data_IF_422605879033
#
_entry.id   IF_422605879033
#
_cell.length_a   1.000
_cell.length_b   1.000
_cell.length_c   1.000
_cell.angle_alpha   90.00
_cell.angle_beta   90.00
_cell.angle_gamma   90.00
#
_symmetry.space_group_name_H-M   'P 1'
#
loop_
_entity.id
_entity.type
_entity.pdbx_description
1 polymer ?
#
# COMPACT_ATOMS: atom_id res chain seq x y z
N UNK A 1 -19.52 -13.81 -10.52
CA UNK A 1 -20.36 -12.44 -11.31
C UNK A 1 -18.82 -11.97 -12.01
N UNK A 2 -19.23 -10.81 -13.18
CA UNK A 2 -17.74 -10.33 -13.91
C UNK A 2 -17.96 -8.50 -13.55
N UNK A 3 -17.00 -8.59 -12.89
CA UNK A 3 -16.02 -7.43 -12.37
C UNK A 3 -15.21 -6.59 -13.24
N UNK A 4 -15.53 -5.21 -13.57
CA UNK A 4 -14.45 -4.43 -13.97
C UNK A 4 -14.01 -3.66 -13.62
N UNK A 5 -12.02 -3.70 -12.79
CA UNK A 5 -11.49 -3.20 -12.27
C UNK A 5 -10.69 -2.17 -12.54
N UNK A 6 -10.68 -0.63 -12.43
CA UNK A 6 -10.73 0.33 -12.73
C UNK A 6 -9.44 1.24 -11.89
N UNK A 7 -8.36 0.92 -12.06
CA UNK A 7 -7.19 1.61 -11.86
C UNK A 7 -6.59 2.63 -12.57
N UNK A 8 -6.60 3.94 -12.03
CA UNK A 8 -6.01 5.09 -12.70
C UNK A 8 -4.73 5.31 -12.51
N UNK A 9 -3.66 4.52 -12.70
CA UNK A 9 -2.59 4.33 -12.22
C UNK A 9 -1.55 3.55 -13.21
N UNK A 10 -0.49 3.49 -13.34
CA UNK A 10 0.37 2.59 -14.08
C UNK A 10 0.31 0.80 -13.91
N UNK A 11 -0.34 0.25 -14.13
CA UNK A 11 -0.51 -1.11 -13.69
C UNK A 11 0.39 -1.82 -14.53
N UNK A 12 0.98 -2.85 -13.97
CA UNK A 12 1.56 -3.17 -12.68
C UNK A 12 3.26 -2.79 -12.69
N UNK A 13 3.36 -2.25 -11.65
CA UNK A 13 4.52 -2.00 -10.96
C UNK A 13 4.54 -2.04 -9.33
N UNK A 14 6.38 -2.10 -9.09
CA UNK A 14 6.30 -2.25 -7.53
C UNK A 14 6.57 -1.50 -6.66
N UNK A 15 5.28 -0.71 -6.75
CA UNK A 15 5.15 0.47 -5.81
C UNK A 15 3.74 -0.40 -5.26
N UNK A 16 3.62 0.54 -3.87
CA UNK A 16 2.77 -0.21 -2.96
C UNK A 16 1.23 -0.24 -3.50
N UNK A 17 0.61 1.00 -4.02
CA UNK A 17 -0.80 1.02 -4.68
C UNK A 17 -1.01 0.19 -5.48
N UNK A 18 -0.12 0.35 -6.77
CA UNK A 18 -0.02 -0.90 -7.75
C UNK A 18 -0.29 -2.08 -7.72
N UNK A 19 0.74 -2.57 -6.75
CA UNK A 19 0.81 -4.02 -6.02
C UNK A 19 -0.18 -4.54 -5.42
N UNK A 20 -0.89 -3.40 -4.22
CA UNK A 20 -2.31 -3.97 -3.71
C UNK A 20 -3.59 -4.17 -4.78
N UNK A 21 -3.44 -3.16 -5.61
CA UNK A 21 -4.60 -3.42 -6.74
C UNK A 21 -4.50 -4.75 -7.69
N UNK A 22 -3.21 -5.44 -8.11
CA UNK A 22 -3.28 -6.57 -8.21
C UNK A 22 -3.62 -7.53 -7.35
N UNK A 23 -2.94 -7.60 -6.05
CA UNK A 23 -3.46 -8.26 -5.13
C UNK A 23 -4.86 -8.25 -4.90
N UNK A 24 -5.80 -7.49 -4.96
CA UNK A 24 -6.91 -7.36 -4.62
C UNK A 24 -7.78 -7.97 -6.17
N UNK A 25 -7.22 -8.06 -7.40
CA UNK A 25 -7.49 -8.69 -8.36
C UNK A 25 -7.70 -10.11 -8.47
N UNK A 26 -6.64 -10.63 -7.74
CA UNK A 26 -5.96 -12.16 -7.40
C UNK A 26 -7.27 -13.07 -6.16
N UNK A 27 -7.12 -11.97 -5.13
CA UNK A 27 -8.42 -11.98 -4.12
C UNK A 27 -9.50 -12.00 -4.87
N UNK A 28 -10.10 -11.52 -5.98
CA UNK A 28 -11.60 -11.42 -6.45
C UNK A 28 -11.13 -12.95 -7.05
N UNK A 29 -9.75 -13.20 -8.19
CA UNK A 29 -10.60 -14.15 -9.10
C UNK A 29 -10.51 -15.30 -8.05
N UNK A 30 -9.65 -15.64 -7.00
CA UNK A 30 -9.84 -17.06 -6.21
C UNK A 30 -11.08 -17.27 -5.19
N UNK A 31 -12.12 -16.01 -5.56
CA UNK A 31 -13.26 -16.19 -5.16
C UNK A 31 -14.45 -16.59 -6.33
N UNK A 32 -13.84 -17.17 -7.16
CA UNK A 32 -14.45 -17.28 -8.53
C UNK A 32 -15.25 -16.19 -9.60
N UNK A 33 -14.81 -14.85 -8.78
CA UNK A 33 -15.47 -13.89 -9.91
C UNK A 33 -14.18 -13.84 -11.40
N UNK A 34 -15.23 -13.51 -12.54
CA UNK A 34 -13.94 -12.70 -13.69
C UNK A 34 -14.00 -11.54 -13.79
N UNK A 35 -12.22 -11.62 -13.49
CA UNK A 35 -12.39 -9.46 -13.74
C UNK A 35 -11.66 -9.46 -14.83
N UNK A 36 -11.69 -8.32 -15.15
CA UNK A 36 -11.29 -7.63 -16.42
C UNK A 36 -10.39 -6.32 -15.79
N UNK A 37 -9.52 -5.64 -16.05
CA UNK A 37 -8.61 -4.67 -15.36
C UNK A 37 -8.44 -3.37 -16.69
N UNK A 38 -8.87 -2.27 -16.19
CA UNK A 38 -8.70 -1.28 -17.10
C UNK A 38 -7.94 0.08 -16.32
N UNK A 39 -6.59 0.01 -17.10
CA UNK A 39 -5.51 0.98 -16.52
C UNK A 39 -4.94 1.53 -17.53
N UNK A 40 -4.35 2.66 -16.62
CA UNK A 40 -3.24 3.64 -17.77
C UNK A 40 -2.82 2.65 -19.07
N UNK A 41 -2.30 3.61 -19.73
CA UNK A 41 -1.49 3.09 -21.09
C UNK A 41 -0.01 2.29 -21.13
N UNK A 42 0.95 2.96 -19.71
CA UNK A 42 1.70 2.37 -19.02
C UNK A 42 1.51 1.32 -17.87
N UNK A 43 2.68 0.43 -17.87
CA UNK A 43 2.91 -0.64 -16.84
C UNK A 43 3.34 -1.73 -17.57
N UNK A 44 3.63 -2.70 -16.25
CA UNK A 44 4.22 -4.21 -17.05
C UNK A 44 3.32 -5.14 -16.77
N UNK A 45 3.59 -6.46 -17.43
CA UNK A 45 2.53 -7.73 -17.51
C UNK A 45 2.23 -8.22 -15.95
N UNK A 46 1.28 -8.14 -15.77
CA UNK A 46 1.27 -8.78 -14.18
C UNK A 46 1.59 -10.64 -14.23
N UNK A 47 2.30 -10.81 -13.36
CA UNK A 47 2.54 -12.50 -13.21
C UNK A 47 0.73 -12.76 -12.81
N UNK A 48 0.91 -14.05 -13.10
CA UNK A 48 -0.21 -15.16 -12.24
C UNK A 48 -1.50 -14.45 -12.35
N UNK A 49 -2.01 -13.58 -13.34
CA UNK A 49 -3.27 -13.03 -12.99
C UNK A 49 -4.19 -13.76 -14.37
N UNK A 50 -5.22 -13.99 -14.17
CA UNK A 50 -6.21 -14.89 -15.29
C UNK A 50 -7.41 -13.27 -15.55
N UNK A 51 -6.80 -12.48 -15.17
CA UNK A 51 -7.41 -10.77 -15.85
C UNK A 51 -7.31 -10.47 -16.79
N UNK A 52 -7.67 -10.17 -17.57
CA UNK A 52 -7.81 -8.92 -19.04
C UNK A 52 -7.32 -8.09 -18.35
N UNK A 53 -5.78 -7.85 -18.72
CA UNK A 53 -5.69 -5.81 -18.70
C UNK A 53 -5.42 -5.20 -19.93
N UNK A 54 -6.97 -4.53 -19.63
CA UNK A 54 -6.76 -2.93 -20.79
C UNK A 54 -6.45 -2.04 -20.57
N UNK A 55 -5.61 -1.44 -20.96
CA UNK A 55 -4.56 -0.65 -21.19
C UNK A 55 -5.24 0.59 -22.09
N UNK A 56 -5.44 1.61 -21.27
CA UNK A 56 -5.90 3.01 -22.02
C UNK A 56 -5.59 3.54 -23.44
N UNK A 57 -6.15 4.11 -24.50
CA UNK A 57 -5.22 4.33 -25.46
C UNK A 57 -4.15 5.77 -24.75
N UNK A 58 -3.60 6.03 -25.26
CA UNK A 58 -2.55 7.10 -23.97
C UNK A 58 -1.25 7.43 -25.22
N UNK A 59 -0.58 8.38 -24.85
CA UNK A 59 0.96 8.64 -24.90
C UNK A 59 1.59 7.52 -24.64
N UNK A 60 2.33 6.81 -25.63
CA UNK A 60 3.24 5.97 -25.10
C UNK A 60 4.75 5.88 -24.99
N UNK A 61 5.02 7.13 -24.82
CA UNK A 61 6.04 8.31 -25.05
C UNK A 61 6.78 8.52 -23.77
N UNK A 62 5.53 8.15 -22.48
CA UNK A 62 6.05 8.23 -21.13
C UNK A 62 6.30 7.18 -20.64
N UNK A 63 6.99 6.72 -20.08
CA UNK A 63 7.67 5.40 -19.66
C UNK A 63 6.88 5.14 -17.84
N UNK A 64 7.17 6.74 -17.26
CA UNK A 64 6.58 6.74 -16.02
C UNK A 64 5.32 7.63 -15.89
N UNK A 65 4.51 7.79 -14.80
CA UNK A 65 3.63 8.69 -14.75
C UNK A 65 3.93 8.95 -13.30
N UNK A 66 3.98 10.50 -12.78
CA UNK A 66 4.21 10.86 -11.24
C UNK A 66 3.33 10.22 -9.97
N UNK A 67 3.94 10.04 -9.02
CA UNK A 67 3.09 9.72 -8.06
C UNK A 67 2.44 10.62 -7.79
N UNK A 68 1.29 10.84 -7.40
CA UNK A 68 0.46 11.69 -6.95
C UNK A 68 0.00 12.77 -7.52
N UNK A 69 -0.70 13.35 -7.33
CA UNK A 69 -1.96 14.46 -8.42
C UNK A 69 -1.16 15.14 -9.01
N UNK A 70 -1.12 15.15 -10.32
CA UNK A 70 -0.62 15.93 -11.14
C UNK A 70 -1.86 16.42 -12.60
N UNK A 71 -0.87 17.32 -13.14
CA UNK A 71 -2.08 17.74 -14.36
C UNK A 71 -1.88 16.92 -15.52
N UNK A 72 -1.28 16.27 -15.67
CA UNK A 72 -1.21 14.91 -16.46
C UNK A 72 -1.89 14.17 -16.23
N UNK A 73 -2.32 13.61 -14.83
CA UNK A 73 -2.63 12.78 -14.73
C UNK A 73 -4.37 13.09 -14.85
N UNK A 74 -4.54 13.86 -14.78
CA UNK A 74 -6.11 14.55 -14.77
C UNK A 74 -6.04 14.09 -16.83
N UNK A 75 -5.68 14.63 -17.47
CA UNK A 75 -5.44 13.91 -19.24
C UNK A 75 -5.61 12.47 -18.99
N UNK A 76 -4.77 11.33 -18.60
CA UNK A 76 -4.64 10.34 -18.51
C UNK A 76 -6.39 9.63 -17.60
N UNK A 77 -6.70 10.26 -17.06
CA UNK A 77 -8.38 10.19 -16.35
C UNK A 77 -9.18 10.07 -17.67
N UNK A 78 -8.91 11.42 -18.12
CA UNK A 78 -10.14 11.91 -19.39
C UNK A 78 -10.12 10.43 -20.18
N UNK A 79 -8.71 9.93 -20.65
CA UNK A 79 -8.72 9.00 -21.38
C UNK A 79 -8.96 7.68 -20.97
N UNK A 80 -8.92 7.23 -19.79
CA UNK A 80 -8.82 5.94 -18.73
C UNK A 80 -10.61 6.16 -18.78
N UNK A 81 -11.53 7.21 -18.70
CA UNK A 81 -12.76 7.52 -18.93
C UNK A 81 -13.52 6.87 -20.15
N UNK A 82 -12.74 7.99 -21.42
CA UNK A 82 -13.12 7.12 -22.95
C UNK A 82 -13.04 5.82 -22.65
N UNK A 83 -12.28 4.80 -23.04
CA UNK A 83 -12.11 3.32 -22.67
C UNK A 83 -13.22 3.07 -21.63
N UNK A 84 -13.25 3.46 -20.60
CA UNK A 84 -14.41 3.10 -19.71
C UNK A 84 -15.25 2.78 -20.33
N UNK A 85 -15.66 4.15 -21.19
CA UNK A 85 -16.93 4.00 -21.92
C UNK A 85 -17.50 3.08 -23.02
N UNK A 86 -16.34 3.09 -23.64
CA UNK A 86 -16.39 2.12 -24.83
C UNK A 86 -16.63 0.89 -24.45
N UNK A 87 -15.63 0.30 -23.31
CA UNK A 87 -15.48 -1.17 -22.76
C UNK A 87 -16.69 -1.50 -22.41
N UNK A 88 -17.89 -0.40 -21.84
CA UNK A 88 -18.79 -1.02 -21.03
C UNK A 88 -20.34 -1.02 -22.19
N UNK A 89 -20.03 -0.46 -23.67
CA UNK A 89 -20.93 -0.58 -24.35
C UNK A 89 -20.38 -2.32 -25.63
N UNK A 90 -19.22 -2.45 -25.43
CA UNK A 90 -18.70 -3.49 -26.25
C UNK A 90 -19.06 -4.95 -25.18
N UNK A 91 -19.04 -5.11 -23.66
CA UNK A 91 -19.12 -6.11 -23.02
C UNK A 91 -19.99 -5.40 -21.72
N UNK A 92 -20.93 -6.50 -21.32
CA UNK A 92 -21.38 -6.34 -19.73
C UNK A 92 -20.45 -6.56 -18.90
N UNK A 93 -20.99 -6.06 -17.62
CA UNK A 93 -20.17 -5.93 -16.16
C UNK A 93 -21.58 -5.97 -14.99
N UNK A 94 -21.33 -7.05 -14.13
CA UNK A 94 -22.20 -6.83 -13.17
C UNK A 94 -21.86 -5.80 -11.89
N UNK A 95 -20.40 -5.48 -12.17
CA UNK A 95 -19.68 -4.64 -10.41
C UNK A 95 -18.82 -4.25 -11.46
N UNK A 96 -18.71 -2.30 -11.48
CA UNK A 96 -17.12 -2.02 -11.34
C UNK A 96 -17.03 -1.76 -10.18
N UNK A 97 -15.29 -2.11 -9.77
CA UNK A 97 -14.74 -2.22 -8.63
C UNK A 97 -13.45 -0.76 -8.79
N UNK A 98 -13.78 -0.02 -7.91
CA UNK A 98 -13.03 1.89 -8.86
C UNK A 98 -11.72 1.48 -7.64
N UNK A 99 -10.68 1.81 -8.02
CA UNK A 99 -9.36 2.09 -7.08
C UNK A 99 -9.34 3.26 -7.24
N UNK A 100 -9.27 4.43 -5.80
CA UNK A 100 -8.48 6.14 -6.14
C UNK A 100 -9.89 6.52 -6.40
N UNK A 101 -9.53 7.25 -7.40
CA UNK A 101 -9.68 8.62 -7.82
C UNK A 101 -10.71 8.06 -9.08
N UNK A 102 -10.57 6.55 -9.10
CA UNK A 102 -11.53 5.92 -10.08
C UNK A 102 -12.89 5.78 -9.87
N UNK A 103 -13.04 5.80 -8.66
CA UNK A 103 -14.22 5.81 -8.00
C UNK A 103 -15.30 7.28 -8.70
N UNK A 104 -14.47 8.04 -8.78
CA UNK A 104 -15.43 9.14 -9.64
C UNK A 104 -15.81 8.32 -11.04
N UNK A 105 -15.08 8.24 -11.93
CA UNK A 105 -15.37 7.21 -13.20
C UNK A 105 -16.48 6.44 -13.10
N UNK A 106 -16.06 5.48 -12.11
CA UNK A 106 -17.35 4.47 -11.64
C UNK A 106 -18.64 5.43 -11.57
N UNK A 107 -18.77 6.02 -10.47
CA UNK A 107 -20.24 6.50 -10.50
C UNK A 107 -20.56 7.21 -11.43
N UNK A 108 -19.94 7.68 -12.50
CA UNK A 108 -20.19 8.22 -13.74
C UNK A 108 -20.83 7.67 -14.85
N UNK A 109 -20.13 6.53 -15.55
CA UNK A 109 -20.24 5.43 -16.40
C UNK A 109 -21.63 4.45 -15.38
N UNK A 110 -21.14 4.16 -14.16
CA UNK A 110 -22.26 3.24 -13.20
C UNK A 110 -23.81 4.03 -13.24
N UNK A 111 -23.71 4.79 -13.43
CA UNK A 111 -25.13 6.03 -13.54
C UNK A 111 -25.90 5.95 -14.80
N UNK A 112 -24.66 6.08 -16.17
CA UNK A 112 -25.28 5.80 -17.44
C UNK A 112 -25.76 4.61 -17.63
N UNK A 113 -24.98 3.54 -16.82
CA UNK A 113 -25.21 2.23 -17.58
C UNK A 113 -25.81 1.17 -16.97
N UNK A 114 -26.04 1.64 -15.26
CA UNK A 114 -26.90 1.40 -14.41
C UNK A 114 -26.02 0.17 -13.73
N UNK A 115 -24.77 0.48 -13.65
CA UNK A 115 -24.10 -1.17 -13.26
C UNK A 115 -23.62 -0.11 -11.31
N UNK A 116 -23.81 -0.90 -10.53
CA UNK A 116 -23.13 -0.25 -9.04
C UNK A 116 -21.87 0.12 -9.15
N UNK A 117 -20.85 0.28 -8.04
CA UNK A 117 -19.53 0.51 -7.99
C UNK A 117 -19.44 0.43 -6.61
N UNK A 118 -18.11 -0.17 -6.31
CA UNK A 118 -17.38 -0.48 -4.79
C UNK A 118 -16.23 0.67 -5.16
N UNK A 119 -16.25 1.43 -3.99
CA UNK A 119 -14.96 2.34 -4.02
C UNK A 119 -13.70 2.03 -3.31
N UNK A 120 -12.83 1.40 -3.94
CA UNK A 120 -11.38 0.72 -2.93
C UNK A 120 -10.76 1.86 -2.67
N UNK A 121 -10.90 2.50 -1.39
CA UNK A 121 -10.65 3.71 -1.18
C UNK A 121 -9.29 3.53 -0.17
N UNK A 122 -8.07 4.38 -0.51
CA UNK A 122 -6.12 3.83 -0.08
C UNK A 122 -6.16 4.82 0.50
N UNK A 123 -6.73 6.07 0.85
CA UNK A 123 -6.18 7.14 1.11
C UNK A 123 -7.82 8.58 0.83
N UNK A 124 -7.80 9.64 1.69
CA UNK A 124 -8.72 10.53 2.14
C UNK A 124 -7.87 11.75 0.28
N UNK A 125 -8.66 11.86 -0.40
CA UNK A 125 -8.01 12.77 -1.67
C UNK A 125 -7.88 14.15 -0.85
N UNK A 126 -8.42 14.88 -0.53
CA UNK A 126 -8.08 15.92 0.22
C UNK A 126 -6.59 16.21 0.84
N UNK A 127 -6.35 15.35 1.79
CA UNK A 127 -5.11 14.84 2.19
C UNK A 127 -4.74 13.94 1.21
N UNK A 128 -4.41 13.66 0.74
CA UNK A 128 -3.58 13.38 -0.88
C UNK A 128 -2.93 14.69 -1.15
N UNK A 129 -3.60 15.78 -1.52
CA UNK A 129 -3.08 17.40 -2.11
C UNK A 129 -2.27 17.75 -0.68
N UNK A 130 -2.68 17.57 0.49
CA UNK A 130 -2.11 18.40 1.31
C UNK A 130 -0.39 17.76 1.44
N UNK A 131 -0.57 16.55 1.77
CA UNK A 131 0.94 15.76 1.57
C UNK A 131 1.47 15.95 0.56
N UNK A 132 0.96 15.96 -0.19
CA UNK A 132 1.94 16.01 -1.86
C UNK A 132 2.15 17.68 -2.36
N UNK A 133 2.08 18.54 -1.08
CA UNK A 133 1.91 19.82 -1.47
C UNK A 133 1.45 20.33 -2.58
N UNK A 134 0.74 19.84 -3.42
CA UNK A 134 -0.04 19.87 -4.92
C UNK A 134 -0.72 21.38 -4.95
N UNK A 135 -1.24 21.48 -3.49
CA UNK A 135 -1.92 22.88 -3.82
C UNK A 135 -2.39 23.03 -2.15
N UNK A 136 -2.32 24.52 -1.59
CA UNK A 136 -2.70 25.14 -0.68
C UNK A 136 -4.04 25.76 -0.49
N UNK A 137 -4.29 25.95 -2.01
CA UNK A 137 -5.72 26.97 -2.34
C UNK A 137 -6.72 26.12 -1.99
N UNK A 138 -7.62 26.60 -0.88
CA UNK A 138 -8.86 26.17 -0.23
C UNK A 138 -9.87 25.94 -1.17
N UNK A 139 -10.18 26.39 -2.49
CA UNK A 139 -10.87 26.06 -3.36
C UNK A 139 -10.55 24.40 -4.19
N UNK A 140 -8.93 24.22 -4.36
CA UNK A 140 -9.11 23.27 -4.75
C UNK A 140 -9.63 21.86 -3.89
N UNK A 141 -8.77 22.26 -2.61
CA UNK A 141 -9.09 21.58 -2.03
C UNK A 141 -10.75 20.84 -1.35
N UNK A 142 -11.42 22.04 -1.29
CA UNK A 142 -13.12 21.43 -1.43
C UNK A 142 -13.16 21.25 -2.49
N UNK A 143 -12.68 20.82 -3.54
CA UNK A 143 -12.92 20.39 -5.14
C UNK A 143 -12.70 19.28 -4.79
N UNK A 144 -11.47 18.62 -4.07
CA UNK A 144 -11.26 17.27 -4.17
C UNK A 144 -12.09 16.53 -3.02
N UNK A 145 -12.39 17.43 -1.66
CA UNK A 145 -13.31 17.01 -0.76
C UNK A 145 -15.10 16.55 -1.41
N UNK A 146 -14.96 17.57 -2.51
CA UNK A 146 -16.16 17.53 -2.97
C UNK A 146 -16.35 16.56 -3.88
N UNK A 147 -15.12 15.69 -4.89
CA UNK A 147 -15.20 14.57 -5.65
C UNK A 147 -15.31 13.35 -4.46
N UNK A 148 -14.45 13.24 -3.27
CA UNK A 148 -14.21 12.81 -2.77
C UNK A 148 -15.51 11.89 -1.75
N UNK A 149 -17.11 12.74 -1.44
CA UNK A 149 -17.71 12.85 -0.71
C UNK A 149 -18.88 12.38 -1.82
N UNK A 150 -18.75 12.63 -3.60
CA UNK A 150 -19.44 12.01 -4.55
C UNK A 150 -18.97 10.69 -4.92
N UNK A 151 -17.83 10.37 -4.48
CA UNK A 151 -17.17 8.98 -4.37
C UNK A 151 -17.73 8.39 -3.38
N UNK A 152 -17.36 8.65 -2.38
CA UNK A 152 -18.24 7.63 -1.11
C UNK A 152 -19.57 7.38 -1.13
N UNK A 153 -20.35 8.48 -1.39
CA UNK A 153 -22.04 8.58 -1.25
C UNK A 153 -22.90 7.59 -2.45
N UNK A 154 -22.17 7.49 -3.70
CA UNK A 154 -22.59 6.65 -4.70
C UNK A 154 -22.10 5.30 -4.72
N UNK A 155 -21.06 4.99 -3.98
CA UNK A 155 -20.78 3.81 -4.17
C UNK A 155 -21.47 2.82 -3.03
N UNK A 156 -21.91 1.32 -3.58
CA UNK A 156 -22.69 0.31 -2.80
C UNK A 156 -21.89 -0.40 -1.74
N UNK A 157 -20.26 0.01 -1.31
CA UNK A 157 -19.30 -0.56 -1.04
C UNK A 157 -18.43 0.60 -0.52
N UNK A 158 -17.56 1.02 0.35
CA UNK A 158 -16.36 1.37 0.64
C UNK A 158 -15.65 0.09 0.89
N UNK A 159 -14.21 -0.19 -0.09
CA UNK A 159 -13.08 -0.93 0.51
C UNK A 159 -12.30 0.13 1.45
N UNK A 160 -11.98 -0.17 2.55
CA UNK A 160 -10.85 0.59 3.16
C UNK A 160 -9.62 0.17 3.62
N UNK A 161 -8.59 0.85 3.33
CA UNK A 161 -7.19 -0.24 3.52
C UNK A 161 -6.80 0.02 5.16
N UNK A 162 -7.67 0.86 6.03
CA UNK A 162 -7.47 0.61 7.35
C UNK A 162 -8.52 1.47 8.09
N UNK A 163 -8.95 1.38 9.43
CA UNK A 163 -9.40 1.57 10.34
C UNK A 163 -9.42 3.31 10.01
N UNK A 164 -8.35 4.26 10.12
CA UNK A 164 -8.34 5.41 10.06
C UNK A 164 -9.14 6.09 8.39
N UNK A 165 -8.84 5.17 7.35
CA UNK A 165 -9.40 5.35 5.45
C UNK A 165 -11.10 4.90 6.22
N UNK A 166 -11.32 4.16 6.54
CA UNK A 166 -13.00 4.36 7.17
C UNK A 166 -13.10 5.34 7.84
N UNK A 167 -12.77 5.42 8.82
CA UNK A 167 -12.99 6.82 9.43
C UNK A 167 -13.00 8.36 8.70
N UNK A 168 -11.80 8.10 7.87
CA UNK A 168 -12.42 9.07 7.00
C UNK A 168 -13.76 8.82 5.95
N UNK A 169 -13.89 8.39 5.63
CA UNK A 169 -15.05 7.93 4.31
C UNK A 169 -16.35 8.08 5.08
N UNK A 170 -16.54 7.53 6.41
CA UNK A 170 -17.68 7.94 7.50
C UNK A 170 -17.23 8.90 7.72
N UNK A 171 -16.62 10.29 8.03
CA UNK A 171 -16.58 11.73 8.15
C UNK A 171 -17.18 12.46 6.77
N UNK A 172 -17.31 11.59 5.76
CA UNK A 172 -17.82 12.56 4.79
C UNK A 172 -19.38 11.44 4.34
N UNK A 173 -19.63 10.39 4.84
CA UNK A 173 -20.63 9.96 5.05
C UNK A 173 -20.69 8.91 5.62
N UNK A 174 -21.70 9.40 7.03
CA UNK A 174 -22.00 8.42 7.90
C UNK A 174 -22.77 7.10 7.97
N UNK A 175 -23.44 7.00 6.60
CA UNK A 175 -24.16 6.05 6.63
C UNK A 175 -23.65 4.97 5.26
N UNK A 176 -22.07 5.22 4.96
CA UNK A 176 -21.74 4.25 3.86
C UNK A 176 -21.11 3.11 4.54
N UNK A 177 -21.79 2.16 3.97
CA UNK A 177 -21.32 0.89 3.61
C UNK A 177 -20.17 0.85 4.18
N UNK A 178 -18.93 0.56 5.05
CA UNK A 178 -17.62 0.65 4.63
C UNK A 178 -17.33 -0.74 5.42
N UNK A 179 -16.13 -1.79 4.69
CA UNK A 179 -15.82 -2.74 5.12
C UNK A 179 -13.67 -2.33 5.23
N UNK A 180 -13.19 -2.48 6.12
CA UNK A 180 -12.15 -2.69 6.33
C UNK A 180 -11.05 -3.82 5.77
N UNK A 181 -10.33 -3.81 4.26
CA UNK A 181 -9.79 -4.58 3.89
C UNK A 181 -8.36 -4.63 4.15
N UNK A 182 -7.75 -4.69 5.47
CA UNK A 182 -5.73 -4.22 5.12
C UNK A 182 -4.80 -4.79 3.59
N UNK A 183 -4.46 -4.00 3.13
CA UNK A 183 -3.92 -4.70 2.11
C UNK A 183 -2.83 -6.01 2.69
N UNK A 184 -2.56 -7.14 2.15
CA UNK A 184 -1.74 -7.93 2.79
C UNK A 184 -1.06 -8.56 1.17
N UNK A 185 0.26 -8.67 1.92
CA UNK A 185 1.16 -8.90 0.59
C UNK A 185 1.42 -10.88 1.31
N UNK A 186 1.30 -11.31 0.24
CA UNK A 186 1.65 -12.98 0.21
C UNK A 186 3.26 -12.63 0.52
N UNK A 187 3.85 -13.26 2.06
CA UNK A 187 4.87 -13.34 2.54
C UNK A 187 4.57 -15.07 2.26
N UNK A 188 5.66 -15.50 1.52
CA UNK A 188 6.01 -16.98 1.75
C UNK A 188 7.09 -17.18 2.82
N UNK A 189 6.76 -17.44 3.87
CA UNK A 189 7.47 -17.57 5.29
C UNK A 189 8.82 -18.86 4.68
N UNK A 190 8.77 -19.48 3.48
CA UNK A 190 9.56 -20.77 2.75
C UNK A 190 10.69 -20.35 2.67
N UNK A 191 11.75 -19.22 3.04
CA UNK A 191 13.07 -19.28 2.62
C UNK A 191 13.40 -19.79 3.43
N UNK A 192 14.50 -20.74 2.82
CA UNK A 192 15.76 -21.45 3.16
C UNK A 192 16.83 -20.83 4.31
N UNK A 193 17.23 -21.09 5.56
CA UNK A 193 18.28 -20.92 5.88
C UNK A 193 19.89 -20.55 4.51
N UNK A 194 19.63 -21.57 3.78
CA UNK A 194 20.59 -21.05 3.14
C UNK A 194 20.44 -19.59 1.95
N UNK A 195 19.39 -19.40 1.62
CA UNK A 195 19.04 -18.23 1.12
C UNK A 195 19.22 -16.87 1.23
N UNK A 196 19.11 -17.51 2.85
CA UNK A 196 19.10 -15.82 3.77
C UNK A 196 20.89 -15.94 4.25
N UNK A 197 21.32 -16.79 4.08
CA UNK A 197 22.80 -16.83 4.46
C UNK A 197 23.77 -16.39 3.17
N UNK A 198 22.82 -16.85 1.85
CA UNK A 198 23.77 -16.31 0.45
C UNK A 198 23.26 -14.50 0.11
N UNK A 199 22.35 -14.08 0.91
CA UNK A 199 21.73 -12.67 1.15
C UNK A 199 22.85 -11.71 1.49
N UNK A 200 23.34 -12.53 2.61
CA UNK A 200 24.18 -12.01 4.15
C UNK A 200 25.96 -11.81 2.92
N UNK A 201 25.96 -13.46 2.44
CA UNK A 201 26.90 -13.35 2.08
C UNK A 201 27.62 -12.35 0.93
N UNK A 202 26.10 -12.18 -0.04
CA UNK A 202 26.16 -11.02 -0.91
C UNK A 202 26.49 -9.53 -1.03
N UNK A 203 26.42 -9.32 0.57
CA UNK A 203 26.47 -8.07 0.84
C UNK A 203 27.69 -7.80 1.74
N UNK A 204 28.53 -9.08 2.42
CA UNK A 204 29.56 -9.09 2.86
C UNK A 204 29.38 -9.37 4.62
N UNK A 205 28.45 -9.36 4.76
CA UNK A 205 27.49 -9.51 6.36
C UNK A 205 28.10 -10.88 6.97
N UNK A 206 28.66 -11.02 7.30
CA UNK A 206 29.52 -12.47 8.32
C UNK A 206 28.30 -12.52 9.47
N UNK A 207 28.83 -13.62 10.08
CA UNK A 207 28.28 -13.67 11.43
C UNK A 207 27.72 -13.04 12.48
N UNK A 208 28.86 -12.44 12.59
CA UNK A 208 29.45 -11.29 14.03
C UNK A 208 28.84 -10.23 13.22
N UNK A 209 28.15 -9.57 12.19
CA UNK A 209 27.19 -8.41 12.29
C UNK A 209 25.91 -8.29 12.57
N UNK A 210 24.89 -7.75 13.08
CA UNK A 210 23.84 -6.99 13.04
C UNK A 210 22.86 -6.38 11.97
N UNK A 211 22.14 -7.53 11.11
CA UNK A 211 21.86 -6.75 9.83
C UNK A 211 20.48 -6.13 10.60
N UNK A 212 20.57 -4.47 10.17
CA UNK A 212 19.40 -3.84 10.13
C UNK A 212 18.61 -3.13 9.00
N UNK A 213 17.66 -3.82 8.48
CA UNK A 213 17.24 -3.93 7.46
C UNK A 213 15.52 -3.08 7.07
N UNK A 214 15.93 -2.41 6.58
CA UNK A 214 14.80 -1.29 5.78
C UNK A 214 14.31 -1.93 4.26
N UNK A 215 13.30 -2.09 4.02
CA UNK A 215 12.40 -2.63 2.68
C UNK A 215 11.60 -0.89 2.36
N UNK A 216 11.55 -0.96 1.47
CA UNK A 216 10.45 -0.26 0.42
C UNK A 216 10.88 1.27 -0.23
N UNK A 217 10.15 1.72 -0.39
CA UNK A 217 10.76 3.42 -1.64
C UNK A 217 11.35 4.34 -0.30
N UNK A 218 11.97 4.76 -1.43
CA UNK A 218 13.32 6.09 -0.76
C UNK A 218 12.53 7.35 -0.32
N UNK A 219 11.14 8.00 -1.48
CA UNK A 219 10.82 8.69 -0.90
C UNK A 219 10.28 9.61 0.16
N UNK A 220 10.90 10.45 0.30
CA UNK A 220 11.01 11.90 1.91
C UNK A 220 10.02 11.56 2.71
N UNK A 221 8.56 10.71 2.72
CA UNK A 221 7.47 10.45 3.53
C UNK A 221 8.29 9.17 4.34
N UNK A 222 9.14 8.38 4.03
CA UNK A 222 9.63 7.29 4.73
C UNK A 222 10.65 7.48 5.28
N UNK A 223 11.32 9.15 5.73
CA UNK A 223 11.74 9.43 6.32
C UNK A 223 13.47 8.59 6.93
N UNK A 224 14.04 8.41 5.23
CA UNK A 224 15.30 7.72 6.10
C UNK A 224 16.43 8.72 6.12
N UNK A 225 16.03 9.87 6.13
CA UNK A 225 16.92 11.08 6.77
C UNK A 225 17.19 11.07 8.63
N UNK A 226 16.06 10.53 9.16
CA UNK A 226 15.82 10.15 10.12
C UNK A 226 16.44 8.89 10.79
N UNK A 227 16.67 7.85 10.19
CA UNK A 227 17.52 6.22 10.16
C UNK A 227 18.53 7.07 10.13
N UNK A 228 18.97 7.40 8.96
CA UNK A 228 20.69 7.71 8.59
C UNK A 228 21.08 8.71 10.12
N UNK A 229 20.40 9.48 10.03
CA UNK A 229 21.09 10.17 11.85
C UNK A 229 21.10 9.38 12.66
N UNK A 230 20.55 8.02 12.97
CA UNK A 230 20.58 7.46 14.20
C UNK A 230 21.84 6.49 14.17
N UNK A 231 22.28 6.05 13.13
CA UNK A 231 23.21 5.15 12.62
C UNK A 231 24.59 5.35 13.75
N UNK A 232 25.19 6.70 13.86
CA UNK A 232 26.05 7.07 14.48
C UNK A 232 25.71 6.65 15.60
N UNK A 233 24.72 6.80 16.60
CA UNK A 233 24.41 6.47 17.74
C UNK A 233 24.40 4.55 18.31
N UNK A 234 23.61 4.03 17.25
CA UNK A 234 24.04 2.73 17.28
C UNK A 234 25.10 1.98 17.21
N UNK A 235 26.08 2.41 16.39
CA UNK A 235 27.44 1.84 16.05
C UNK A 235 27.97 2.51 17.29
N UNK A 236 27.88 3.53 18.11
CA UNK A 236 28.53 3.69 19.23
C UNK A 236 27.93 2.33 20.47
N UNK A 237 27.45 2.08 20.11
CA UNK A 237 26.63 0.63 21.36
C UNK A 237 27.45 -0.25 20.67
N UNK A 238 26.82 -0.62 19.69
CA UNK A 238 26.57 -2.06 18.56
C UNK A 238 27.39 -1.95 17.42
N UNK A 239 28.76 -1.85 17.65
CA UNK A 239 29.55 -0.94 16.17
C UNK A 239 29.07 -2.36 15.23
N UNK A 240 29.27 -3.59 15.82
CA UNK A 240 29.25 -4.94 14.40
C UNK A 240 27.45 -4.71 13.73
N UNK A 241 26.70 -3.51 13.93
CA UNK A 241 25.59 -3.10 12.85
C UNK A 241 25.74 -3.13 12.05
N UNK A 242 24.93 -3.72 10.71
CA UNK A 242 24.93 -2.75 9.58
C UNK A 242 23.99 -2.69 9.25
N UNK A 243 23.33 -1.47 8.28
CA UNK A 243 22.01 -1.31 7.85
C UNK A 243 21.88 -1.46 6.42
N UNK A 244 21.01 -2.14 5.93
CA UNK A 244 20.87 -2.38 4.43
C UNK A 244 19.53 -1.58 4.14
N UNK A 245 19.78 -0.83 3.27
CA UNK A 245 18.21 0.21 2.68
C UNK A 245 18.05 -0.66 1.14
N UNK A 246 17.02 -1.20 1.19
CA UNK A 246 16.15 -2.02 -0.13
C UNK A 246 15.45 -1.16 -0.73
N UNK A 247 15.44 -0.55 -1.89
CA UNK A 247 14.06 0.31 -2.72
C UNK A 247 14.38 1.38 -3.25
N UNK A 248 15.54 2.01 -3.31
CA UNK A 248 15.58 3.25 -3.89
C UNK A 248 15.84 3.09 -5.16
N UNK A 249 15.82 4.22 -6.27
CA UNK A 249 16.22 4.39 -7.37
C UNK A 249 17.53 5.00 -7.65
N UNK A 250 18.49 5.11 -8.32
CA UNK A 250 19.99 5.47 -8.31
C UNK A 250 20.16 7.06 -7.75
N UNK A 251 18.94 8.37 -8.53
CA UNK A 251 19.11 9.19 -7.41
C UNK A 251 18.90 9.30 -5.89
N UNK A 252 17.95 8.75 -5.73
CA UNK A 252 17.34 8.37 -4.58
C UNK A 252 18.82 7.82 -3.64
N UNK A 253 19.57 6.85 -3.64
CA UNK A 253 20.24 6.37 -3.08
C UNK A 253 21.74 7.03 -3.74
N UNK A 254 21.83 7.78 -4.29
CA UNK A 254 23.22 8.66 -4.26
C UNK A 254 23.04 9.67 -3.35
N UNK A 255 21.86 10.56 -2.96
CA UNK A 255 21.28 11.83 -2.29
C UNK A 255 21.28 10.89 -0.91
N UNK A 256 20.91 9.38 -0.26
CA UNK A 256 21.20 9.11 1.39
C UNK A 256 22.68 8.81 0.93
N UNK A 257 23.39 8.16 0.19
CA UNK A 257 25.07 7.69 0.49
C UNK A 257 25.59 8.90 1.00
N UNK A 258 25.22 10.04 0.24
CA UNK A 258 25.85 11.55 0.45
C UNK A 258 25.98 11.92 2.05
N UNK A 259 24.71 11.52 1.84
CA UNK A 259 24.18 11.84 3.61
C UNK A 259 24.80 10.59 4.57
N UNK A 260 25.13 9.63 4.42
CA UNK A 260 25.97 8.59 5.46
C UNK A 260 27.24 8.84 5.18
N UNK A 261 27.76 9.68 4.31
CA UNK A 261 29.18 10.25 4.18
C UNK A 261 29.86 11.04 4.95
N UNK A 262 28.61 12.11 4.80
CA UNK A 262 28.53 13.07 5.93
C UNK A 262 28.46 13.14 7.17
N UNK A 263 27.68 11.95 7.61
CA UNK A 263 27.54 11.42 8.89
C UNK A 263 28.61 10.49 9.64
N UNK A 264 29.40 10.26 8.23
CA UNK A 264 30.53 9.47 8.78
C UNK A 264 30.41 7.72 8.84
N UNK A 265 29.48 7.40 8.75
CA UNK A 265 28.70 5.80 8.94
C UNK A 265 28.35 5.53 7.37
N UNK A 266 29.19 5.98 6.14
CA UNK A 266 29.48 5.10 5.08
C UNK A 266 29.70 3.65 4.94
N UNK A 267 30.36 2.99 5.76
CA UNK A 267 31.13 2.09 5.56
C UNK A 267 29.93 0.87 6.23
N UNK A 268 28.88 1.45 7.34
CA UNK A 268 28.00 0.77 7.82
C UNK A 268 26.36 0.84 7.05
N UNK A 269 26.08 1.38 6.17
CA UNK A 269 25.31 1.68 5.96
C UNK A 269 25.55 1.40 4.12
N UNK A 270 24.66 0.40 3.62
CA UNK A 270 24.13 0.05 2.33
C UNK A 270 23.09 -0.11 1.87
N UNK A 271 23.21 0.04 0.12
CA UNK A 271 21.60 0.50 -0.27
C UNK A 271 21.70 -0.47 -1.39
N UNK A 272 20.59 -0.69 -1.62
CA UNK A 272 20.55 -1.68 -3.05
C UNK A 272 18.67 -1.06 -3.65
N UNK A 273 18.87 -1.41 -4.75
CA UNK A 273 17.92 -0.87 -5.47
C UNK A 273 16.53 -1.09 -5.50
N UNK A 274 15.15 -1.12 -5.94
CA UNK A 274 13.86 -1.67 -5.58
C UNK A 274 14.28 -3.20 -6.10
N UNK A 275 13.57 -4.23 -5.20
CA UNK A 275 13.72 -5.54 -5.90
C UNK A 275 12.30 -5.84 -6.04
N UNK A 276 12.50 -7.06 -6.69
CA UNK A 276 10.90 -7.64 -7.06
C UNK A 276 10.21 -8.34 -5.75
N UNK A 277 9.23 -8.07 -5.54
CA UNK A 277 8.27 -8.52 -4.52
C UNK A 277 8.76 -9.79 -4.48
N UNK A 278 9.04 -10.95 -5.02
CA UNK A 278 9.01 -12.31 -4.62
C UNK A 278 10.92 -12.71 -4.17
N UNK A 279 11.54 -11.66 -4.03
CA UNK A 279 12.61 -11.43 -3.74
C UNK A 279 12.65 -10.87 -1.99
N UNK A 280 11.93 -10.09 -2.00
CA UNK A 280 11.55 -9.10 -0.39
C UNK A 280 11.76 -10.71 0.74
N UNK A 281 11.20 -11.57 0.42
CA UNK A 281 11.01 -12.40 1.87
C UNK A 281 12.62 -13.05 2.53
N UNK A 282 13.69 -13.15 1.50
CA UNK A 282 15.04 -13.51 1.53
C UNK A 282 15.34 -12.47 2.48
N UNK A 283 15.47 -11.28 2.27
CA UNK A 283 15.98 -9.83 2.75
C UNK A 283 15.24 -9.90 4.12
N UNK A 284 13.89 -10.22 4.80
CA UNK A 284 13.68 -10.65 5.95
C UNK A 284 14.16 -11.23 6.37
N UNK A 285 14.21 -12.83 6.40
CA UNK A 285 14.99 -14.03 6.31
C UNK A 285 16.24 -13.18 7.01
N UNK A 286 16.84 -13.10 6.02
CA UNK A 286 18.73 -12.58 6.83
C UNK A 286 18.88 -11.51 7.89
N UNK A 287 17.89 -10.90 8.10
CA UNK A 287 17.69 -9.64 8.93
C UNK A 287 17.85 -10.06 10.40
N UNK A 288 18.44 -9.06 11.28
CA UNK A 288 18.09 -9.78 12.89
C UNK A 288 17.21 -8.18 13.47
N UNK A 289 17.09 -7.19 12.58
CA UNK A 289 16.09 -6.23 13.24
C UNK A 289 15.03 -5.39 11.70
N UNK A 290 14.26 -5.23 11.63
CA UNK A 290 12.82 -4.75 10.35
C UNK A 290 13.00 -3.29 11.13
N UNK A 291 12.91 -2.11 10.44
CA UNK A 291 13.18 -0.89 10.66
C UNK A 291 12.11 0.01 9.59
N UNK A 292 11.23 0.59 10.66
CA UNK A 292 10.18 1.79 10.07
C UNK A 292 10.21 3.30 10.60
N UNK A 293 11.08 4.21 10.03
CA UNK A 293 11.02 5.25 10.58
C UNK A 293 9.91 6.06 10.18
N UNK A 294 9.13 6.53 9.84
CA UNK A 294 8.84 6.83 8.93
C UNK A 294 7.27 7.88 9.76
N UNK A 295 7.27 9.04 9.88
CA UNK A 295 6.98 9.93 11.07
C UNK A 295 5.68 10.52 10.11
N UNK A 296 5.25 10.70 8.78
CA UNK A 296 4.19 11.83 8.52
C UNK A 296 3.12 10.42 7.40
N UNK A 297 1.61 10.87 7.26
CA UNK A 297 0.72 10.54 6.47
C UNK A 297 -0.15 9.32 7.16
N UNK A 298 -0.93 9.26 6.68
CA UNK A 298 -2.11 8.59 7.40
C UNK A 298 -2.16 6.60 7.07
N UNK A 299 -1.83 6.47 5.93
CA UNK A 299 -2.10 4.87 5.75
C UNK A 299 -0.98 4.47 6.73
N UNK A 300 -1.11 3.14 7.25
CA UNK A 300 0.26 2.41 7.54
C UNK A 300 0.89 1.88 6.43
N UNK A 301 2.11 1.72 6.31
CA UNK A 301 3.32 1.42 5.79
C UNK A 301 2.47 -0.14 5.69
N UNK A 302 2.72 -0.45 4.74
CA UNK A 302 2.55 -1.77 3.98
C UNK A 302 3.45 -3.35 4.44
N UNK A 303 4.26 -2.69 4.56
CA UNK A 303 5.38 -3.42 4.65
C UNK A 303 5.06 -4.02 6.33
N UNK A 304 4.57 -3.51 7.17
CA UNK A 304 4.23 -3.96 9.18
C UNK A 304 3.95 -5.26 8.65
N UNK A 305 2.95 -5.58 8.00
CA UNK A 305 2.35 -7.23 8.44
C UNK A 305 3.64 -7.99 8.00
N UNK A 306 3.88 -7.88 6.41
CA UNK A 306 5.05 -8.70 6.08
C UNK A 306 6.52 -8.26 7.48
N UNK A 307 6.74 -7.38 7.90
CA UNK A 307 7.94 -7.36 8.95
C UNK A 307 7.23 -8.34 10.34
N UNK A 308 6.15 -8.14 11.04
CA UNK A 308 5.36 -8.91 12.33
C UNK A 308 5.20 -10.34 11.65
N UNK A 309 4.93 -10.49 10.45
CA UNK A 309 4.73 -12.56 9.72
C UNK A 309 6.55 -12.97 9.51
N UNK A 310 7.44 -11.88 9.86
CA UNK A 310 8.63 -12.72 9.41
C UNK A 310 9.15 -13.07 10.71
N UNK A 311 8.98 -12.96 12.09
CA UNK A 311 9.28 -13.58 12.65
C UNK A 311 10.88 -12.74 13.95
N UNK A 312 10.70 -11.36 12.81
CA UNK A 312 12.10 -10.87 13.24
C UNK A 312 11.46 -9.47 14.28
N UNK A 313 12.10 -9.03 15.06
CA UNK A 313 11.70 -7.61 15.98
C UNK A 313 11.82 -6.71 15.16
N UNK A 314 10.87 -5.59 15.20
CA UNK A 314 9.94 -4.69 14.50
C UNK A 314 10.52 -3.14 15.43
N UNK A 315 11.10 -2.36 15.08
CA UNK A 315 11.86 -0.65 15.60
C UNK A 315 10.74 -0.01 14.64
N UNK A 316 9.56 0.74 14.80
CA UNK A 316 9.16 1.93 14.28
C UNK A 316 9.20 2.94 15.03
N UNK A 317 8.42 3.86 14.83
CA UNK A 317 8.21 5.60 15.01
C UNK A 317 6.59 5.34 16.07
N UNK A 318 7.05 5.80 17.22
CA UNK A 318 5.26 5.81 17.58
C UNK A 318 4.66 7.49 17.19
N UNK A 319 3.77 7.24 15.82
CA UNK A 319 3.25 7.86 15.44
C UNK A 319 2.01 7.47 15.03
N UNK A 320 0.82 7.99 14.67
CA UNK A 320 -0.58 7.62 14.20
C UNK A 320 -0.32 6.70 12.82
N UNK A 321 0.36 6.81 12.74
CA UNK A 321 0.75 5.85 11.10
C UNK A 321 1.05 4.23 11.54
N UNK A 322 2.09 4.53 12.51
CA UNK A 322 1.87 2.88 12.87
C UNK A 322 0.97 2.41 13.87
N UNK A 323 0.81 3.12 14.67
CA UNK A 323 0.13 2.91 16.04
C UNK A 323 -1.34 2.17 15.78
N UNK A 324 -1.94 2.34 14.64
CA UNK A 324 -2.96 1.40 13.43
C UNK A 324 -3.07 0.39 13.33
N UNK A 325 -1.46 -0.38 13.35
CA UNK A 325 -1.16 -1.97 13.15
C UNK A 325 -0.74 -1.75 14.37
N UNK A 326 0.86 -1.42 14.79
CA UNK A 326 1.53 -1.43 15.84
C UNK A 326 1.64 -1.15 17.30
N UNK A 327 1.41 -1.90 18.55
CA UNK A 327 1.48 -1.55 19.55
C UNK A 327 2.64 -1.79 20.38
N UNK A 328 2.79 -1.29 21.05
CA UNK A 328 3.94 -1.75 22.42
C UNK A 328 4.38 -3.06 22.53
N UNK A 329 2.99 -3.61 22.49
CA UNK A 329 3.06 -5.38 22.57
C UNK A 329 4.06 -5.91 21.60
N UNK A 330 4.02 -5.51 20.10
CA UNK A 330 3.76 -6.43 18.66
C UNK A 330 5.49 -5.95 18.38
N UNK A 331 5.61 -4.56 18.56
CA UNK A 331 7.03 -3.94 17.99
C UNK A 331 7.44 -3.14 18.98
N UNK A 332 8.88 -2.36 18.80
CA UNK A 332 9.30 -1.82 19.51
C UNK A 332 9.00 -0.12 19.06
N UNK A 333 8.47 0.59 19.72
CA UNK A 333 8.12 1.78 19.51
C UNK A 333 8.75 2.94 20.24
N UNK A 334 9.05 4.19 19.24
CA UNK A 334 9.93 4.95 19.65
C UNK A 334 9.80 6.56 19.19
N UNK A 335 10.07 7.51 19.94
CA UNK A 335 9.72 8.88 19.63
C UNK A 335 10.39 9.37 18.02
N UNK A 336 9.73 9.87 17.71
CA UNK A 336 10.14 10.16 15.97
C UNK A 336 10.90 11.11 15.90
N UNK A 337 12.12 10.74 16.70
CA UNK A 337 13.56 11.82 16.47
C UNK A 337 14.77 10.27 16.76
N UNK A 338 16.22 10.81 15.93
CA UNK A 338 17.10 9.97 15.73
C UNK A 338 17.55 9.53 16.80
N UNK A 339 17.58 10.34 17.91
CA UNK A 339 18.34 9.42 19.49
C UNK A 339 17.33 8.55 19.61
N UNK A 340 16.13 9.11 20.11
CA UNK A 340 14.77 7.46 20.63
C UNK A 340 14.73 6.25 19.23
N UNK A 341 14.58 6.50 17.97
CA UNK A 341 15.04 5.52 17.46
C UNK A 341 16.36 4.68 17.20
N UNK A 342 17.60 5.51 17.24
CA UNK A 342 18.36 4.85 17.79
C UNK A 342 17.98 3.87 19.34
N UNK A 343 18.10 4.15 20.16
CA UNK A 343 17.49 3.30 21.58
C UNK A 343 16.89 2.59 21.00
N UNK A 344 15.70 2.21 20.49
CA UNK A 344 14.95 1.51 19.91
C UNK A 344 15.69 0.29 19.04
N UNK A 345 16.60 0.85 18.10
CA UNK A 345 17.05 -0.46 17.33
C UNK A 345 18.26 -0.89 18.19
N UNK A 346 18.80 -0.27 19.06
CA UNK A 346 19.84 -0.51 19.99
C UNK A 346 18.97 -2.43 21.17
N UNK A 347 18.14 -1.20 21.44
CA UNK A 347 17.25 -2.45 22.71
C UNK A 347 16.76 -3.82 21.67
N UNK A 348 16.68 -3.46 20.01
CA UNK A 348 16.41 -4.19 19.44
C UNK A 348 17.29 -5.85 19.44
N UNK A 349 18.57 -5.29 19.70
CA UNK A 349 19.90 -5.95 19.00
C UNK A 349 20.13 -6.31 20.25
N UNK A 350 20.20 -5.68 21.58
CA UNK A 350 21.28 -6.48 22.88
C UNK A 350 20.13 -6.26 24.11
N UNK A 351 18.86 -6.71 23.88
CA UNK A 351 17.73 -7.00 24.47
C UNK A 351 16.79 -8.04 24.42
N UNK A 352 17.12 -9.69 24.59
CA UNK A 352 16.71 -10.36 23.98
C UNK A 352 15.07 -11.12 24.43
N UNK A 353 14.86 -10.49 26.21
CA UNK A 353 13.79 -10.46 26.61
C UNK A 353 12.69 -9.88 26.22
N UNK A 354 12.56 -8.23 25.99
CA UNK A 354 12.02 -7.25 25.32
C UNK A 354 11.42 -7.81 23.81
N UNK A 355 12.69 -8.68 22.65
CA UNK A 355 12.43 -9.21 21.70
C UNK A 355 11.39 -10.21 21.62
N UNK A 356 11.53 -11.48 22.70
CA UNK A 356 10.66 -12.40 22.70
C UNK A 356 9.40 -12.30 23.16
N UNK A 357 9.33 -10.93 24.04
CA UNK A 357 7.67 -10.60 24.34
C UNK A 357 7.20 -9.80 22.66
N UNK A 358 7.65 -9.22 22.23
CA UNK A 358 7.28 -8.47 20.97
C UNK A 358 7.06 -9.49 19.99
N UNK A 359 7.71 -10.29 20.10
CA UNK A 359 7.33 -11.68 19.10
C UNK A 359 6.32 -12.19 19.44
N UNK A 360 6.37 -13.14 20.69
CA UNK A 360 4.76 -13.83 20.76
C UNK A 360 3.49 -12.81 20.25
N UNK A 361 3.65 -11.54 20.63
CA UNK A 361 2.34 -10.49 20.53
C UNK A 361 1.89 -10.29 18.97
N UNK A 362 3.39 -10.17 18.40
CA UNK A 362 3.12 -9.92 16.69
C UNK A 362 2.38 -11.15 15.79
N UNK A 363 2.86 -12.55 16.52
CA UNK A 363 2.06 -13.51 15.72
C UNK A 363 0.53 -13.28 15.77
N UNK A 364 0.10 -12.81 16.82
CA UNK A 364 -1.12 -12.71 17.22
C UNK A 364 -2.36 -11.38 16.54
N UNK A 365 -1.07 -10.34 16.42
CA UNK A 365 -1.74 -9.08 15.67
C UNK A 365 -1.41 -9.54 13.75
N UNK A 366 -0.62 -10.40 13.17
CA UNK A 366 -0.58 -10.83 12.18
C UNK A 366 -2.01 -12.23 12.03
N UNK A 367 -1.98 -13.14 12.94
CA UNK A 367 -3.52 -13.68 12.84
C UNK A 367 -4.40 -13.00 12.95
N UNK A 368 -5.03 -11.66 13.33
CA UNK A 368 -6.00 -10.74 13.21
C UNK A 368 -6.46 -10.43 12.09
N UNK A 369 -5.03 -9.71 11.53
CA UNK A 369 -5.40 -8.80 10.28
C UNK A 369 -5.36 -9.71 8.94
N UNK A 370 -5.00 -11.17 9.19
CA UNK A 370 -4.32 -11.96 7.61
C UNK A 370 -5.39 -13.12 7.90
N UNK A 371 -6.34 -13.12 8.49
CA UNK A 371 -7.09 -14.26 8.86
C UNK A 371 -7.77 -14.86 7.87
N UNK A 372 -7.86 -16.08 7.12
CA UNK A 372 -9.02 -15.59 5.89
C UNK A 372 -10.08 -16.12 6.01
N UNK A 373 -10.50 -16.48 6.79
CA UNK A 373 -11.71 -16.38 7.13
C UNK A 373 -12.70 -15.08 7.86
N UNK A 374 -11.88 -14.00 8.61
CA UNK A 374 -12.47 -13.03 8.46
C UNK A 374 -12.48 -12.08 7.08
N UNK A 375 -11.10 -12.18 5.79
CA UNK A 375 -10.83 -11.65 4.79
C UNK A 375 -12.09 -12.14 3.77
N UNK A 376 -12.66 -13.79 3.80
CA UNK A 376 -13.64 -14.17 3.07
C UNK A 376 -14.86 -13.58 3.53
N UNK A 377 -14.99 -13.39 4.13
CA UNK A 377 -16.12 -12.74 5.48
C UNK A 377 -16.60 -11.28 4.69
N UNK A 378 -15.49 -10.56 5.15
CA UNK A 378 -15.06 -9.01 4.40
C UNK A 378 -15.58 -8.91 2.86
N UNK A 379 -14.59 -10.05 2.02
CA UNK A 379 -14.94 -10.08 0.37
C UNK A 379 -16.54 -10.04 0.27
N UNK A 380 -17.26 -11.26 0.73
CA UNK A 380 -18.32 -11.71 0.86
C UNK A 380 -19.00 -10.47 1.15
N UNK A 381 -19.31 -9.65 2.18
CA UNK A 381 -20.15 -8.39 2.30
C UNK A 381 -19.91 -7.50 1.40
N UNK A 382 -19.13 -7.44 0.84
CA UNK A 382 -18.86 -6.70 -0.43
C UNK A 382 -19.50 -7.23 -1.55
N UNK A 383 -19.32 -8.37 -1.96
CA UNK A 383 -19.59 -9.04 -3.02
C UNK A 383 -21.32 -8.31 -2.91
N UNK A 384 -21.90 -8.97 -1.20
CA UNK A 384 -23.52 -9.03 -0.63
C UNK A 384 -24.35 -7.37 -1.34
N UNK A 385 -23.23 -6.67 -0.84
CA UNK A 385 -23.77 -5.10 -1.07
C UNK A 385 -24.15 -4.83 -2.39
N UNK A 386 -22.78 -5.12 -3.66
CA UNK A 386 -23.00 -5.11 -4.97
C UNK A 386 -24.62 -5.96 -5.39
N UNK A 387 -24.79 -6.76 -5.35
CA UNK A 387 -25.85 -7.77 -5.30
C UNK A 387 -26.70 -7.39 -5.29
N UNK A 388 -27.30 -6.62 -4.13
CA UNK A 388 -28.57 -5.97 -3.78
C UNK A 388 -28.49 -4.45 -4.29
N UNK A 389 -27.36 -3.82 -4.76
CA UNK A 389 -27.67 -2.93 -5.10
C UNK A 389 -28.04 -3.04 -7.14
N UNK A 390 -27.25 -3.92 -7.93
CA UNK A 390 -27.35 -4.51 -8.40
C UNK A 390 -29.43 -4.72 -8.71
N UNK A 391 -29.47 -5.77 -8.06
CA UNK A 391 -31.58 -5.94 -7.77
C UNK A 391 -32.31 -4.41 -8.02
N UNK A 392 -31.66 -4.56 -7.25
CA UNK A 392 -32.35 -2.65 -7.09
C UNK A 392 -32.56 -1.87 -7.90
N UNK A 393 -31.39 -1.46 -8.77
CA UNK A 393 -31.38 -0.71 -10.12
C UNK A 393 -32.03 -1.44 -11.25
N UNK A 394 -32.08 -2.53 -11.26
CA UNK A 394 -32.71 -3.80 -12.37
C UNK A 394 -34.60 -3.38 -11.65
N UNK A 395 -34.88 -3.59 -10.52
CA UNK A 395 -36.49 -3.71 -10.37
C UNK A 395 -36.58 -1.73 -10.76
N UNK A 396 -35.76 -0.45 -9.95
CA UNK A 396 -36.63 0.48 -10.77
C UNK A 396 -36.66 0.75 -12.26
N UNK A 397 -36.04 0.01 -12.72
CA UNK A 397 -36.08 0.06 -14.64
C UNK A 397 -37.07 -0.68 -14.77
N UNK A 398 -37.26 -1.74 -14.38
CA UNK A 398 -38.65 -2.49 -14.91
C UNK A 398 -39.70 -1.94 -14.35
N UNK A 399 -40.12 -1.11 -13.26
CA UNK A 399 -41.23 -0.25 -13.16
C UNK A 399 -41.95 0.70 -14.29
N UNK A 400 -42.88 0.10 -14.80
CA UNK A 400 -43.30 1.35 -15.71
C UNK A 400 -43.39 2.83 -15.21
N UNK A 401 -43.27 3.71 -16.15
CA UNK A 401 -43.37 5.04 -16.23
C UNK A 401 -45.17 5.15 -15.73
N UNK A 402 -45.75 5.41 -14.72
CA UNK A 402 -47.44 5.55 -14.33
C UNK A 402 -47.55 6.86 -14.36
N UNK A 403 -47.80 6.90 -15.77
CA UNK A 403 -49.03 8.13 -15.59
C UNK A 403 -48.58 10.02 -15.65
#
# INVERSE_FOLDING_TARGET
MRILKIIPQAFYTSRGTPLSAYHRAKELEARGHEVDILTYGVGEEAPDLKARVFRSIGPHFKRSIPAGPSRLKIWFDCLLFMNLLLRLCLRRYDLLYAHEEGALLAKLAGAIFRIPYVYDMHSSLPLQITDWKFSKRRSVISVFRWVERQSVRGACAVVAISPAVERAARSVCPTARCVVIVNHFETSNDVSADEAANLRMKYGIGPQHKLVLYTGSFVALQALDLLLESVPRVLARVPEAVFLLVGGSDPEIAELRAQAERLGVASSVLFEQMQPQRAIPAYLAAADVLVSPRVKGINPPGKLLPYLASGKPVVATDTLVHNQILTERCAILTPPHAAGFAEGVVAALTDPERVAKTLAEATQVVASYCSPTARDAAYADVIAAASAAGRNRNVAAAAPNGA
#
